data_IF_882219569294
#
_entry.id   IF_882219569294
#
_cell.length_a   1.000
_cell.length_b   1.000
_cell.length_c   1.000
_cell.angle_alpha   90.00
_cell.angle_beta   90.00
_cell.angle_gamma   90.00
#
_symmetry.space_group_name_H-M   'P 1'
#
loop_
_entity.id
_entity.type
_entity.pdbx_description
1 polymer ?
#
# COMPACT_ATOMS: atom_id res chain seq x y z
N UNK A 1 -23.04 -13.19 11.00
CA UNK A 1 -21.53 -13.74 10.45
C UNK A 1 -20.80 -14.10 11.80
N UNK A 2 -21.02 -14.80 12.53
CA UNK A 2 -20.46 -15.66 13.49
C UNK A 2 -19.38 -16.64 12.89
N UNK A 3 -18.29 -17.26 12.39
CA UNK A 3 -18.05 -18.41 12.23
C UNK A 3 -17.28 -18.89 10.74
N UNK A 4 -17.22 -17.17 9.90
CA UNK A 4 -16.93 -17.33 8.80
C UNK A 4 -15.40 -17.90 9.13
N UNK A 5 -14.75 -18.78 8.94
CA UNK A 5 -13.45 -19.43 8.55
C UNK A 5 -12.76 -18.24 7.48
N UNK A 6 -11.12 -17.86 8.51
CA UNK A 6 -10.46 -16.91 7.35
C UNK A 6 -10.12 -17.38 6.14
N UNK A 7 -10.44 -17.18 5.14
CA UNK A 7 -10.49 -18.06 4.09
C UNK A 7 -9.02 -17.20 3.25
N UNK A 8 -8.07 -17.30 3.49
CA UNK A 8 -6.54 -16.92 2.96
C UNK A 8 -5.91 -17.34 2.06
N UNK A 9 -5.43 -17.31 0.85
CA UNK A 9 -4.31 -17.95 0.13
C UNK A 9 -3.51 -18.89 0.65
N UNK A 10 -3.03 -20.22 -0.25
CA UNK A 10 -2.10 -20.52 0.41
C UNK A 10 -1.11 -20.22 0.41
N UNK A 11 -0.12 -20.37 1.67
CA UNK A 11 1.10 -20.22 1.69
C UNK A 11 1.24 -18.83 2.65
N UNK A 12 -0.16 -18.23 2.98
CA UNK A 12 0.15 -17.11 3.77
C UNK A 12 -0.51 -17.21 5.18
N UNK A 13 0.58 -16.91 5.92
CA UNK A 13 0.39 -17.72 7.68
C UNK A 13 -0.75 -16.48 8.22
N UNK A 14 -1.87 -17.73 8.57
CA UNK A 14 -3.28 -17.05 9.25
C UNK A 14 -2.60 -16.56 10.52
N UNK A 15 -1.86 -16.73 11.65
CA UNK A 15 -1.21 -15.78 13.28
C UNK A 15 -1.05 -15.01 12.27
N UNK A 16 0.43 -14.82 11.61
CA UNK A 16 1.15 -13.80 11.14
C UNK A 16 -0.09 -12.45 10.43
N UNK A 17 -0.53 -12.84 9.61
CA UNK A 17 -1.74 -12.15 9.03
C UNK A 17 -2.60 -11.21 10.08
N UNK A 18 -3.39 -12.46 10.96
CA UNK A 18 -3.96 -11.36 11.95
C UNK A 18 -3.35 -11.05 12.94
N UNK A 19 -1.92 -10.99 13.15
CA UNK A 19 -0.94 -10.11 13.87
C UNK A 19 -0.66 -8.30 13.56
N UNK A 20 -0.25 -8.61 11.81
CA UNK A 20 -0.16 -7.56 11.27
C UNK A 20 -1.50 -6.80 11.12
N UNK A 21 -2.70 -7.23 11.21
CA UNK A 21 -3.87 -6.75 10.74
C UNK A 21 -4.10 -6.29 11.98
N UNK A 22 -4.19 -6.75 13.04
CA UNK A 22 -4.26 -6.13 14.58
C UNK A 22 -3.09 -5.17 15.24
N UNK A 23 -2.34 -5.43 14.67
CA UNK A 23 -1.03 -4.36 14.46
C UNK A 23 -0.95 -2.62 13.81
N UNK A 24 -1.84 -3.25 12.64
CA UNK A 24 -2.16 -1.78 12.05
C UNK A 24 -3.44 -1.34 12.36
N UNK A 25 -4.02 -1.71 12.74
CA UNK A 25 -5.44 -1.31 13.26
C UNK A 25 -4.99 -0.97 15.00
N UNK A 26 -4.60 -1.40 15.32
CA UNK A 26 -4.02 -0.39 16.93
C UNK A 26 -3.21 1.06 16.60
N UNK A 27 -2.38 1.10 15.71
CA UNK A 27 -1.67 1.89 15.14
C UNK A 27 -2.61 3.25 14.94
N UNK A 28 -3.87 2.96 14.06
CA UNK A 28 -4.68 3.88 13.53
C UNK A 28 -5.75 4.25 14.36
N UNK A 29 -6.18 3.30 15.43
CA UNK A 29 -6.83 3.72 16.43
C UNK A 29 -6.14 4.94 17.33
N UNK A 30 -4.57 4.20 18.14
CA UNK A 30 -3.71 5.42 18.21
C UNK A 30 -3.21 6.47 17.91
N UNK A 31 -3.31 6.36 16.51
CA UNK A 31 -3.10 7.75 15.66
C UNK A 31 -4.26 8.78 15.96
N UNK A 32 -5.13 8.65 16.15
CA UNK A 32 -6.46 8.86 16.43
C UNK A 32 -6.75 9.60 17.67
N UNK A 33 -5.99 9.41 18.80
CA UNK A 33 -5.95 9.76 19.80
C UNK A 33 -4.86 11.46 20.21
N UNK A 34 -4.06 10.85 19.24
CA UNK A 34 -2.74 11.83 19.54
C UNK A 34 -3.05 12.99 18.42
N UNK A 35 -4.14 13.62 17.91
CA UNK A 35 -3.81 14.78 17.10
C UNK A 35 -4.22 15.63 17.90
N UNK A 36 -3.21 16.85 17.83
CA UNK A 36 -3.07 17.88 18.35
C UNK A 36 -2.99 18.83 17.26
N UNK A 37 -4.05 19.85 16.86
CA UNK A 37 -4.22 20.77 16.10
C UNK A 37 -3.14 21.80 16.17
N UNK A 38 -2.93 22.06 17.13
CA UNK A 38 -1.56 23.79 17.62
C UNK A 38 -0.68 22.74 17.34
N UNK A 39 -0.10 21.64 17.01
CA UNK A 39 1.57 20.60 16.91
C UNK A 39 1.62 21.55 15.12
N UNK A 40 0.78 20.98 14.65
CA UNK A 40 0.86 21.61 12.95
C UNK A 40 0.76 22.97 13.24
N UNK A 41 1.78 23.76 12.40
CA UNK A 41 1.68 24.93 12.02
C UNK A 41 0.30 24.95 10.93
N UNK A 42 -0.56 25.45 11.46
CA UNK A 42 -2.06 26.30 10.46
C UNK A 42 -1.41 27.54 9.57
N UNK A 43 -1.88 27.56 8.33
CA UNK A 43 -1.87 28.74 7.79
C UNK A 43 -3.00 29.33 7.65
N UNK A 44 -3.12 30.57 8.42
CA UNK A 44 -4.66 31.29 8.21
C UNK A 44 -4.94 31.68 7.67
N UNK A 45 -4.17 31.89 6.26
CA UNK A 45 -4.68 32.58 5.12
C UNK A 45 -5.50 31.60 4.44
N UNK A 46 -4.62 30.57 4.10
CA UNK A 46 -5.62 29.21 3.38
C UNK A 46 -6.51 29.00 4.23
N UNK A 47 -6.82 28.84 5.49
CA UNK A 47 -7.86 28.40 6.57
C UNK A 47 -8.78 29.61 6.17
N UNK A 48 -8.81 30.67 6.48
CA UNK A 48 -9.78 31.48 6.11
C UNK A 48 -10.39 31.25 4.66
N UNK A 49 -9.63 31.02 3.55
CA UNK A 49 -10.09 31.18 2.07
C UNK A 49 -10.92 29.51 2.29
N UNK A 50 -10.44 28.11 2.57
CA UNK A 50 -10.46 27.02 2.69
C UNK A 50 -12.00 27.32 2.90
N UNK A 51 -12.41 27.65 4.47
CA UNK A 51 -13.90 27.98 4.80
C UNK A 51 -14.37 28.97 4.18
N UNK A 52 -14.18 29.46 3.75
CA UNK A 52 -15.23 30.55 3.04
C UNK A 52 -15.99 29.68 1.89
N UNK A 53 -14.66 29.59 0.97
CA UNK A 53 -14.75 28.41 -0.34
C UNK A 53 -15.53 27.31 -0.26
N UNK A 54 -16.15 26.59 0.92
CA UNK A 54 -16.59 25.82 1.39
C UNK A 54 -17.95 25.62 1.86
N UNK A 55 -18.30 27.14 2.38
CA UNK A 55 -19.06 28.06 2.97
C UNK A 55 -19.36 27.29 4.63
N UNK A 56 -18.29 27.08 5.35
CA UNK A 56 -17.92 26.83 6.52
C UNK A 56 -17.62 27.71 7.62
N UNK A 57 -18.01 27.29 8.95
CA UNK A 57 -17.82 27.79 9.99
C UNK A 57 -16.27 27.94 10.24
N UNK A 58 -15.51 28.42 10.85
CA UNK A 58 -14.47 28.37 11.65
C UNK A 58 -14.33 26.86 12.06
N UNK A 59 -15.42 26.49 13.33
CA UNK A 59 -15.42 25.51 13.80
C UNK A 59 -15.55 24.40 12.80
N UNK A 60 -16.21 24.49 12.15
CA UNK A 60 -16.24 23.64 10.80
C UNK A 60 -15.14 23.13 10.34
N UNK A 61 -14.50 24.40 10.04
CA UNK A 61 -13.12 24.19 9.05
C UNK A 61 -11.61 23.38 10.04
N UNK A 62 -11.72 23.92 11.12
CA UNK A 62 -11.19 22.90 12.10
C UNK A 62 -11.51 20.96 12.07
N UNK A 63 -12.70 21.12 12.46
CA UNK A 63 -12.91 19.38 12.62
C UNK A 63 -12.64 19.03 10.98
N UNK A 64 -12.39 19.40 10.07
CA UNK A 64 -11.88 19.24 9.16
C UNK A 64 -11.24 18.79 8.86
N UNK A 65 -10.14 19.78 9.11
CA UNK A 65 -8.56 19.57 9.74
C UNK A 65 -7.90 18.91 10.31
N UNK A 66 -8.54 18.44 11.31
CA UNK A 66 -8.21 17.29 12.19
C UNK A 66 -8.97 16.09 11.27
N UNK A 67 -9.92 15.80 10.92
CA UNK A 67 -10.17 14.91 9.93
C UNK A 67 -8.95 14.78 8.81
N UNK A 68 -8.64 15.68 8.06
CA UNK A 68 -7.80 15.75 7.22
C UNK A 68 -6.27 15.51 7.66
N UNK A 69 -5.95 15.44 8.62
CA UNK A 69 -5.04 15.24 9.51
C UNK A 69 -4.71 13.52 10.10
N UNK A 70 -6.00 13.48 10.56
CA UNK A 70 -6.21 12.08 10.44
C UNK A 70 -5.93 10.88 9.46
N UNK A 71 -6.61 11.39 7.95
CA UNK A 71 -6.33 10.50 6.71
C UNK A 71 -5.20 10.40 6.62
N UNK A 72 -4.17 11.87 6.65
CA UNK A 72 -2.60 11.73 6.30
C UNK A 72 -2.04 10.67 6.82
N UNK A 73 -2.32 10.67 8.22
CA UNK A 73 -1.33 9.68 9.72
C UNK A 73 -1.86 8.15 8.78
N UNK A 74 -3.14 8.12 8.78
CA UNK A 74 -3.63 6.75 7.94
C UNK A 74 -2.65 6.73 6.83
N UNK A 75 -3.07 6.93 5.75
CA UNK A 75 -2.23 7.09 4.57
C UNK A 75 -1.06 6.35 4.67
N UNK A 76 -0.17 7.11 5.40
CA UNK A 76 1.55 6.60 5.82
C UNK A 76 0.74 4.88 6.77
N UNK A 77 0.13 4.54 7.63
CA UNK A 77 -0.08 3.13 8.06
C UNK A 77 -0.61 2.53 7.25
N UNK A 78 -1.32 2.92 5.94
CA UNK A 78 -1.66 1.38 4.88
C UNK A 78 -0.73 1.57 4.13
N UNK A 79 0.58 2.55 3.79
CA UNK A 79 1.58 2.22 3.03
C UNK A 79 2.17 1.09 3.60
N UNK A 80 2.89 0.97 4.97
CA UNK A 80 3.42 0.36 5.88
C UNK A 80 2.57 -1.25 5.89
N UNK A 81 0.99 -1.06 5.93
CA UNK A 81 0.73 -2.41 6.23
C UNK A 81 0.78 -3.09 5.06
N UNK A 82 0.34 -2.53 3.73
CA UNK A 82 0.71 -2.82 3.00
C UNK A 82 1.89 -3.74 1.86
N UNK A 83 2.98 -2.63 2.49
CA UNK A 83 4.57 -3.28 2.38
C UNK A 83 4.90 -4.72 3.15
N UNK A 84 4.20 -4.60 5.13
CA UNK A 84 3.88 -6.03 4.88
C UNK A 84 3.24 -7.12 5.14
N UNK A 85 2.23 -6.98 4.16
CA UNK A 85 1.03 -7.30 3.16
C UNK A 85 2.29 -8.59 2.43
N UNK A 86 3.17 -7.52 1.45
CA UNK A 86 3.59 -7.99 0.52
C UNK A 86 4.85 -9.19 1.40
N UNK A 87 5.50 -8.71 2.16
CA UNK A 87 6.30 -9.93 2.80
C UNK A 87 5.89 -10.86 3.79
N UNK A 88 3.98 -11.26 3.62
CA UNK A 88 3.90 -12.38 3.50
C UNK A 88 3.46 -13.62 2.67
N UNK A 89 3.07 -12.81 1.55
CA UNK A 89 2.92 -13.75 0.35
C UNK A 89 4.77 -15.14 0.25
N UNK A 90 4.52 -15.98 -0.53
CA UNK A 90 5.76 -16.89 -0.57
C UNK A 90 6.67 -16.20 -1.02
N UNK A 91 7.91 -16.59 -0.73
CA UNK A 91 8.88 -16.16 -1.39
C UNK A 91 9.22 -14.47 -1.16
N UNK A 92 8.15 -13.70 -0.37
CA UNK A 92 8.94 -12.71 -0.39
C UNK A 92 9.21 -12.26 1.04
N UNK A 93 10.22 -11.17 1.27
CA UNK A 93 10.63 -10.37 2.82
C UNK A 93 10.25 -8.96 2.80
N UNK A 94 9.13 -8.77 3.71
CA UNK A 94 9.33 -7.10 4.17
C UNK A 94 10.80 -6.91 4.78
N UNK A 95 11.11 -5.48 4.27
CA UNK A 95 12.25 -5.32 5.19
C UNK A 95 11.90 -4.56 6.27
N UNK A 96 10.93 -4.02 6.49
CA UNK A 96 10.20 -3.61 8.07
C UNK A 96 10.28 -1.83 7.98
N UNK A 97 10.14 -1.25 8.80
CA UNK A 97 10.19 0.39 9.28
C UNK A 97 11.26 1.08 9.46
N UNK A 98 13.03 0.12 9.83
CA UNK A 98 13.80 0.39 10.30
C UNK A 98 15.32 0.67 9.46
N UNK A 99 15.06 0.38 8.28
CA UNK A 99 15.92 0.72 7.35
C UNK A 99 16.44 -0.43 6.56
N UNK A 100 15.14 -0.32 5.21
CA UNK A 100 15.70 -0.91 3.73
C UNK A 100 16.01 0.05 3.33
N UNK A 101 16.51 -0.08 2.40
CA UNK A 101 16.84 0.63 0.87
C UNK A 101 15.58 0.35 0.22
N UNK A 102 14.69 -0.92 0.28
CA UNK A 102 13.84 -0.82 -0.18
C UNK A 102 12.26 -1.65 0.18
N UNK A 103 11.40 -1.61 0.39
CA UNK A 103 10.44 -1.62 0.84
C UNK A 103 10.62 -3.55 1.24
N UNK A 104 10.39 -4.45 0.08
CA UNK A 104 10.41 -6.04 -0.59
C UNK A 104 10.99 -6.57 -0.82
N UNK A 105 11.44 -8.08 -1.03
CA UNK A 105 12.68 -8.83 -1.55
C UNK A 105 12.10 -9.89 -1.68
N UNK A 106 12.48 -10.71 -2.91
CA UNK A 106 11.72 -11.98 -2.96
C UNK A 106 13.62 -12.48 -4.00
N UNK A 107 13.90 -13.24 -2.55
CA UNK A 107 15.62 -13.70 -3.24
C UNK A 107 15.84 -14.60 -3.59
N UNK A 108 14.76 -15.35 -4.14
CA UNK A 108 14.81 -16.53 -5.50
C UNK A 108 14.00 -16.00 -6.52
N UNK A 109 13.94 -16.81 -7.80
CA UNK A 109 13.94 -16.41 -9.00
C UNK A 109 12.04 -16.16 -8.95
N UNK A 110 11.82 -14.61 -9.01
CA UNK A 110 10.03 -14.53 -9.19
C UNK A 110 9.91 -13.86 -10.43
N UNK A 111 8.42 -14.86 -11.27
CA UNK A 111 7.84 -14.66 -12.29
C UNK A 111 7.90 -13.61 -12.85
N UNK A 112 8.47 -12.69 -13.87
CA UNK A 112 8.39 -11.86 -14.03
C UNK A 112 7.80 -11.67 -15.85
N UNK A 113 7.20 -10.86 -16.66
CA UNK A 113 7.37 -10.38 -18.27
C UNK A 113 8.48 -10.64 -18.94
N UNK A 114 10.27 -10.35 -18.40
CA UNK A 114 11.01 -11.03 -18.91
C UNK A 114 11.85 -11.70 -18.31
N UNK A 115 10.82 -12.77 -17.56
CA UNK A 115 11.69 -14.13 -16.96
C UNK A 115 11.76 -14.24 -15.90
N UNK A 116 12.44 -15.36 -14.70
CA UNK A 116 12.64 -15.02 -13.97
C UNK A 116 13.57 -14.74 -13.00
N UNK A 117 13.56 -13.56 -11.81
CA UNK A 117 15.00 -12.61 -11.29
C UNK A 117 14.60 -13.08 -9.78
N UNK A 118 15.37 -12.75 -9.29
CA UNK A 118 15.39 -12.51 -8.04
C UNK A 118 14.78 -10.86 -8.13
N UNK A 119 14.30 -10.15 -7.11
CA UNK A 119 13.28 -8.92 -6.70
C UNK A 119 13.76 -8.20 -5.91
N UNK A 120 13.76 -7.11 -6.10
CA UNK A 120 13.71 -5.73 -4.81
C UNK A 120 12.66 -5.30 -5.68
N UNK A 121 11.71 -4.37 -4.82
CA UNK A 121 10.72 -3.79 -4.21
C UNK A 121 10.03 -2.22 -3.86
N UNK A 122 9.60 -1.55 -4.41
CA UNK A 122 8.91 -0.36 -3.70
C UNK A 122 7.92 -0.46 -3.42
N UNK A 123 6.90 -0.47 -2.99
CA UNK A 123 5.15 -0.34 -2.64
C UNK A 123 4.62 0.70 -2.72
N UNK A 124 3.44 1.37 -3.91
CA UNK A 124 2.68 2.33 -3.20
C UNK A 124 1.29 1.71 -3.41
N UNK A 125 1.09 3.02 -2.43
CA UNK A 125 -0.89 2.57 -2.21
C UNK A 125 -1.62 3.20 -3.27
N UNK A 126 -1.14 3.79 -4.05
CA UNK A 126 -2.12 4.03 -5.48
C UNK A 126 -1.02 4.99 -6.50
N UNK A 127 -1.48 4.78 -7.87
CA UNK A 127 -0.53 5.44 -8.96
C UNK A 127 -0.26 6.83 -8.36
N UNK A 128 -0.54 7.74 -8.27
CA UNK A 128 -0.39 9.11 -7.77
C UNK A 128 0.15 9.56 -6.89
N UNK A 129 0.27 8.53 -5.87
CA UNK A 129 1.20 8.82 -4.83
C UNK A 129 2.50 9.96 -4.75
N UNK A 130 3.17 10.02 -6.10
CA UNK A 130 4.56 10.40 -5.96
C UNK A 130 4.22 11.77 -6.92
N UNK A 131 4.79 12.52 -6.44
CA UNK A 131 5.21 13.85 -7.34
C UNK A 131 6.77 13.43 -8.22
N UNK A 132 7.11 14.55 -9.40
CA UNK A 132 7.87 14.32 -10.21
C UNK A 132 9.32 13.93 -9.51
N UNK A 133 9.51 15.09 -8.66
CA UNK A 133 11.02 14.59 -7.85
C UNK A 133 11.01 12.83 -7.30
N UNK A 134 10.02 12.44 -5.92
CA UNK A 134 10.25 11.56 -5.44
C UNK A 134 10.37 10.25 -6.38
N UNK A 135 9.60 10.41 -7.64
CA UNK A 135 9.45 9.35 -8.54
C UNK A 135 10.66 9.46 -9.44
N UNK A 136 11.81 10.69 -9.67
CA UNK A 136 13.10 10.88 -10.14
C UNK A 136 14.25 9.90 -8.89
N UNK A 137 13.60 10.23 -7.90
CA UNK A 137 14.50 9.46 -6.46
C UNK A 137 14.63 8.36 -6.61
N UNK A 138 13.32 7.88 -6.54
CA UNK A 138 13.11 6.50 -6.14
C UNK A 138 13.54 5.59 -7.88
N UNK A 139 13.52 6.55 -8.81
CA UNK A 139 14.26 5.93 -10.08
C UNK A 139 15.90 5.55 -9.93
N UNK A 140 16.25 6.68 -9.38
CA UNK A 140 18.32 6.64 -8.80
C UNK A 140 18.29 5.87 -8.36
N UNK A 141 17.02 5.37 -6.59
CA UNK A 141 17.56 4.56 -5.89
C UNK A 141 17.37 3.23 -6.67
N UNK A 142 16.78 2.86 -7.39
CA UNK A 142 16.53 1.37 -8.46
C UNK A 142 17.65 1.42 -9.11
N UNK A 143 18.12 2.00 -9.76
CA UNK A 143 19.39 2.48 -10.53
C UNK A 143 20.45 1.95 -9.71
N UNK A 144 20.64 2.80 -8.35
CA UNK A 144 21.69 2.33 -7.65
C UNK A 144 22.03 1.05 -7.00
N UNK A 145 20.81 0.65 -6.64
CA UNK A 145 20.64 -1.10 -6.25
C UNK A 145 20.92 -1.96 -7.28
N UNK A 146 20.38 -1.66 -8.70
CA UNK A 146 20.89 -2.74 -9.25
C UNK A 146 21.93 -2.68 -9.51
N UNK A 147 23.36 -1.62 -9.59
CA UNK A 147 24.19 -1.33 -9.60
C UNK A 147 25.53 -1.91 -8.52
N UNK A 148 24.76 -2.29 -7.83
CA UNK A 148 25.55 -3.35 -6.42
C UNK A 148 25.93 -4.25 -6.44
N UNK A 149 26.97 -4.83 -6.34
CA UNK A 149 27.36 -6.46 -6.58
C UNK A 149 26.55 -7.78 -5.81
N UNK A 150 25.64 -7.20 -4.73
CA UNK A 150 24.95 -8.22 -3.83
C UNK A 150 23.08 -8.15 -4.80
N UNK A 151 23.03 -7.32 -5.68
CA UNK A 151 21.72 -7.17 -6.24
C UNK A 151 22.52 -7.38 -8.31
N UNK A 152 23.81 -8.49 -8.25
CA UNK A 152 23.85 -8.58 -9.70
C UNK A 152 22.33 -9.25 -9.74
N UNK A 153 22.04 -9.12 -11.55
CA UNK A 153 20.78 -9.82 -11.43
C UNK A 153 19.89 -9.95 -10.94
N UNK A 154 19.25 -9.62 -10.24
CA UNK A 154 17.96 -8.73 -9.91
C UNK A 154 16.83 -7.42 -10.68
N UNK A 155 15.70 -7.70 -10.96
CA UNK A 155 14.57 -6.43 -11.03
C UNK A 155 14.57 -5.66 -10.14
N UNK A 156 14.21 -4.32 -10.04
CA UNK A 156 13.36 -3.95 -9.53
C UNK A 156 11.91 -3.61 -9.61
N UNK A 157 11.07 -3.79 -8.71
CA UNK A 157 9.66 -3.07 -9.20
C UNK A 157 9.16 -2.21 -8.22
N UNK A 158 8.75 -1.32 -9.00
CA UNK A 158 7.79 -0.74 -8.49
C UNK A 158 6.10 -1.07 -8.07
N UNK A 159 5.70 -1.50 -7.57
CA UNK A 159 4.47 -2.33 -6.49
C UNK A 159 3.43 -1.30 -6.82
N UNK A 160 2.28 -1.47 -7.39
CA UNK A 160 0.87 -0.47 -6.75
C UNK A 160 -0.03 -1.09 -6.56
N UNK A 161 -0.40 -1.19 -5.19
CA UNK A 161 -1.60 -1.62 -4.77
C UNK A 161 -3.01 -1.46 -5.52
N UNK A 162 -3.29 -0.25 -5.56
CA UNK A 162 -4.15 0.44 -6.52
C UNK A 162 -3.91 0.84 -7.88
N UNK A 163 -3.30 0.45 -8.63
CA UNK A 163 -3.26 0.97 -10.10
C UNK A 163 -3.96 1.53 -10.65
N UNK A 164 -3.60 2.25 -11.92
CA UNK A 164 -4.49 3.11 -12.72
C UNK A 164 -5.48 2.04 -13.72
N UNK A 165 -6.79 2.61 -13.38
CA UNK A 165 -7.98 1.61 -13.81
C UNK A 165 -7.73 0.52 -15.64
N UNK A 166 -8.03 -0.03 -15.71
CA UNK A 166 -7.93 -0.92 -16.82
C UNK A 166 -6.34 -1.04 -17.42
N UNK A 167 -5.48 -1.16 -16.30
CA UNK A 167 -3.95 -1.51 -16.97
C UNK A 167 -3.86 -3.09 -15.95
N UNK A 168 -3.87 -3.87 -16.80
CA UNK A 168 -2.37 -4.96 -16.25
C UNK A 168 -1.42 -5.25 -16.32
N UNK A 169 -0.59 -5.17 -15.03
CA UNK A 169 0.53 -4.52 -15.39
C UNK A 169 1.49 -5.02 -14.72
N UNK A 170 2.36 -5.46 -15.75
CA UNK A 170 4.10 -5.59 -15.18
C UNK A 170 4.67 -5.12 -16.90
N UNK A 171 5.11 -4.06 -17.01
CA UNK A 171 5.82 -3.04 -18.15
C UNK A 171 7.47 -2.05 -17.67
N UNK A 172 8.06 -2.34 -18.66
CA UNK A 172 9.20 -1.22 -18.16
C UNK A 172 8.47 -0.02 -17.41
N UNK A 173 9.50 0.37 -16.58
CA UNK A 173 9.18 1.77 -15.89
C UNK A 173 9.59 2.78 -16.34
N UNK A 174 8.96 3.57 -17.12
CA UNK A 174 9.72 4.96 -17.71
C UNK A 174 9.49 6.31 -16.54
N UNK A 175 10.41 6.98 -16.56
CA UNK A 175 10.34 7.83 -16.32
C UNK A 175 11.40 9.05 -17.14
N UNK A 176 10.60 9.99 -17.51
CA UNK A 176 11.10 10.94 -19.02
C UNK A 176 12.75 11.22 -18.86
N UNK A 177 13.36 11.20 -17.78
CA UNK A 177 14.58 11.49 -17.63
C UNK A 177 16.33 10.79 -17.85
N UNK A 178 15.33 9.23 -17.80
CA UNK A 178 16.03 8.03 -17.14
C UNK A 178 15.95 6.77 -19.05
N UNK A 179 15.17 7.03 -19.78
CA UNK A 179 14.83 6.20 -20.63
C UNK A 179 13.99 4.84 -19.84
N UNK A 180 14.01 3.97 -21.27
CA UNK A 180 13.55 2.67 -20.57
C UNK A 180 14.77 1.69 -20.44
N UNK A 181 14.66 1.56 -19.21
CA UNK A 181 14.97 -0.17 -18.09
C UNK A 181 13.97 -1.49 -18.58
N UNK A 182 14.70 -2.25 -18.93
CA UNK A 182 13.78 -3.48 -18.79
C UNK A 182 14.18 -4.14 -17.26
N UNK A 183 15.04 -4.27 -17.01
CA UNK A 183 14.86 -4.27 -15.66
C UNK A 183 14.15 -3.70 -14.36
N UNK A 184 13.79 -2.55 -14.37
CA UNK A 184 12.75 -1.44 -13.64
C UNK A 184 11.53 -1.71 -14.03
N UNK A 185 10.80 -2.04 -13.14
CA UNK A 185 9.64 -2.44 -13.72
C UNK A 185 8.22 -1.87 -13.23
N UNK A 186 6.98 -1.44 -13.89
CA UNK A 186 5.80 -1.26 -12.68
C UNK A 186 5.37 -2.86 -12.95
N UNK A 187 4.70 -2.89 -11.82
CA UNK A 187 3.45 -4.08 -11.51
C UNK A 187 2.49 -3.99 -10.64
N UNK A 188 1.05 -4.40 -10.90
CA UNK A 188 0.46 -4.11 -9.91
C UNK A 188 0.27 -5.37 -8.66
N UNK A 189 -0.09 -5.04 -7.80
CA UNK A 189 -0.62 -6.26 -6.82
C UNK A 189 -1.15 -7.05 -6.65
N UNK A 190 -2.29 -7.12 -7.86
CA UNK A 190 -3.11 -8.34 -8.35
C UNK A 190 -2.01 -9.33 -9.10
N UNK A 191 -1.37 -8.84 -9.79
CA UNK A 191 -0.46 -9.37 -10.30
C UNK A 191 0.66 -10.39 -9.69
N UNK A 192 0.99 -9.40 -8.11
CA UNK A 192 2.31 -10.06 -7.55
C UNK A 192 1.40 -10.82 -6.80
N UNK A 193 0.29 -10.80 -6.05
CA UNK A 193 0.11 -11.69 -5.45
C UNK A 193 -0.87 -12.95 -6.08
N UNK A 194 -0.78 -12.94 -7.27
CA UNK A 194 -1.81 -13.79 -8.04
C UNK A 194 -0.11 -15.11 -8.73
N UNK A 195 0.69 -14.72 -8.59
CA UNK A 195 2.19 -15.03 -9.54
C UNK A 195 2.38 -15.68 -8.17
N UNK A 196 2.59 -15.04 -6.65
CA UNK A 196 3.14 -15.55 -5.67
C UNK A 196 2.24 -16.42 -4.63
N UNK A 197 1.30 -16.61 -5.18
CA UNK A 197 0.21 -17.39 -4.50
C UNK A 197 -0.32 -18.39 -5.05
N UNK A 198 -0.33 -18.59 -6.67
CA UNK A 198 -1.11 -19.23 -8.00
C UNK A 198 -2.30 -19.19 -8.04
N UNK A 199 -2.96 -17.93 -7.05
CA UNK A 199 -4.31 -17.78 -7.09
C UNK A 199 -4.73 -16.37 -7.75
N UNK A 200 -5.41 -16.60 -8.40
CA UNK A 200 -6.24 -15.36 -9.19
C UNK A 200 -6.69 -14.32 -8.25
N UNK A 201 -7.51 -14.77 -7.40
CA UNK A 201 -8.32 -14.10 -6.05
C UNK A 201 -7.42 -14.20 -5.27
N UNK A 202 -6.59 -14.39 -4.75
CA UNK A 202 -5.61 -13.91 -3.67
C UNK A 202 -5.17 -12.43 -3.02
N UNK A 203 -5.29 -11.26 -3.96
CA UNK A 203 -5.91 -9.89 -3.22
C UNK A 203 -7.06 -9.82 -2.65
N UNK A 204 -8.37 -10.18 -3.35
CA UNK A 204 -9.94 -10.51 -3.30
C UNK A 204 -9.60 -11.13 -1.80
N UNK A 205 -8.87 -12.30 -1.78
CA UNK A 205 -9.10 -13.42 -0.69
C UNK A 205 -8.53 -12.36 0.95
N UNK A 206 -7.68 -11.50 0.88
CA UNK A 206 -6.59 -11.16 2.12
C UNK A 206 -7.40 -9.82 2.13
N UNK A 207 -8.20 -9.20 0.91
CA UNK A 207 -8.73 -7.61 1.41
C UNK A 207 -10.35 -8.27 2.51
N UNK A 208 -10.93 -9.40 2.30
CA UNK A 208 -12.03 -9.91 2.62
C UNK A 208 -11.46 -10.44 3.69
N UNK A 209 -10.51 -10.78 4.44
CA UNK A 209 -9.96 -11.75 5.26
C UNK A 209 -10.27 -10.22 6.52
N UNK A 210 -10.23 -8.94 6.25
CA UNK A 210 -9.61 -7.87 7.23
C UNK A 210 -10.80 -7.89 7.90
N UNK A 211 -11.81 -7.77 7.89
CA UNK A 211 -13.21 -7.56 8.55
C UNK A 211 -13.22 -8.54 9.34
N UNK A 212 -12.73 -10.20 8.84
CA UNK A 212 -12.99 -10.79 9.70
C UNK A 212 -12.01 -11.14 11.18
N UNK A 213 -10.66 -10.68 11.13
CA UNK A 213 -9.91 -10.09 11.72
C UNK A 213 -10.21 -9.18 12.54
N UNK A 214 -11.48 -8.16 12.07
CA UNK A 214 -11.18 -7.15 13.34
C UNK A 214 -12.72 -7.39 14.21
N UNK A 215 -13.56 -8.42 13.11
CA UNK A 215 -14.81 -8.95 13.76
C UNK A 215 -15.17 -9.05 15.46
N UNK A 216 -14.47 -8.88 16.42
CA UNK A 216 -14.47 -8.72 17.57
C UNK A 216 -13.96 -7.04 18.05
N UNK A 217 -13.46 -6.59 17.26
CA UNK A 217 -12.45 -5.00 17.36
C UNK A 217 -13.72 -4.54 17.14
N UNK A 218 -14.65 -4.28 15.97
CA UNK A 218 -15.72 -3.37 15.36
C UNK A 218 -17.53 -3.97 15.14
N UNK A 219 -18.03 -3.13 15.11
CA UNK A 219 -19.25 -3.50 14.85
C UNK A 219 -19.49 -3.25 13.56
N UNK A 220 -19.48 -4.77 13.04
CA UNK A 220 -19.82 -4.98 12.18
C UNK A 220 -21.80 -5.11 11.74
N UNK A 221 -22.39 -4.88 12.45
CA UNK A 221 -23.42 -3.85 11.91
C UNK A 221 -23.59 -2.67 11.31
N UNK A 222 -22.60 -1.43 11.63
CA UNK A 222 -22.18 -0.43 10.81
C UNK A 222 -21.54 -0.42 9.61
N UNK A 223 -21.39 -2.19 8.90
CA UNK A 223 -20.37 -2.46 7.69
C UNK A 223 -22.02 -3.16 6.91
N UNK A 224 -23.06 -3.29 6.88
CA UNK A 224 -24.02 -3.34 5.99
C UNK A 224 -24.06 -2.49 4.86
N UNK A 225 -24.53 -3.71 3.70
CA UNK A 225 -24.52 -2.95 2.06
C UNK A 225 -23.47 -3.25 1.31
N UNK A 226 -22.04 -4.21 1.59
CA UNK A 226 -21.89 -4.51 0.67
C UNK A 226 -20.62 -3.87 0.04
N UNK A 227 -20.96 -2.56 0.45
CA UNK A 227 -20.22 -1.14 -0.36
C UNK A 227 -18.72 -1.10 -0.18
N UNK A 228 -17.99 -2.01 1.06
CA UNK A 228 -16.52 -2.32 0.90
C UNK A 228 -16.27 -3.17 -0.23
N UNK A 229 -17.17 -4.33 -0.60
CA UNK A 229 -16.70 -4.69 -1.88
C UNK A 229 -16.69 -4.25 -3.26
N UNK A 230 -17.83 -3.56 -3.66
CA UNK A 230 -17.71 -2.43 -4.23
C UNK A 230 -16.83 -1.14 -4.75
N UNK A 231 -16.13 -0.99 -3.58
CA UNK A 231 -14.89 -0.03 -3.50
C UNK A 231 -13.27 -0.71 -3.96
N UNK A 232 -13.66 -2.22 -3.45
CA UNK A 232 -12.54 -2.89 -4.03
C UNK A 232 -12.92 -3.25 -5.22
N UNK A 233 -13.89 -3.90 -6.04
CA UNK A 233 -14.36 -3.81 -7.29
C UNK A 233 -13.77 -2.74 -8.26
N UNK A 234 -14.34 -1.51 -7.98
CA UNK A 234 -14.02 -0.20 -8.61
C UNK A 234 -12.70 0.23 -8.68
N UNK A 235 -11.49 0.05 -7.81
CA UNK A 235 -10.41 0.71 -7.44
C UNK A 235 -9.03 -0.14 -7.91
N UNK A 236 -9.43 -2.15 -7.98
CA UNK A 236 -8.43 -2.65 -8.13
C UNK A 236 -8.74 -3.18 -9.80
N UNK A 237 -10.22 -2.96 -10.19
CA UNK A 237 -10.13 -3.76 -11.62
C UNK A 237 -11.19 -2.36 -12.43
#
# INVERSE_FOLDING_TARGET
>A
MKGRAMDLPAGIDPDRFELITNQFFNKVTSAREQIDINKNVVDPFAAVIEAAASNLSMIEWVRAEVDRQLQKALSNHVGYYHQELIGLLPGWESTGTSGGNYDAIHRTPFQTNIGSYPVIAEVKNKHNTMNSSSTSKLRENFISYLGRPEFKGYVAYLIQIIPRPGRNTDIPWVVNRYGEWDKIRLIDAKTVYERSTQDPDALRKVFEAIPVVLSSKIDLSKWEHDLWRNLYGSSIY
#
